data_IF_028530405174
#
_entry.id   IF_028530405174
#
_cell.length_a   1.000
_cell.length_b   1.000
_cell.length_c   1.000
_cell.angle_alpha   90.00
_cell.angle_beta   90.00
_cell.angle_gamma   90.00
#
_symmetry.space_group_name_H-M   'P 1'
#
loop_
_entity.id
_entity.type
_entity.pdbx_description
1 polymer ?
#
# COMPACT_ATOMS: atom_id res chain seq x y z
N UNK A 1 -7.33 -34.25 14.83
CA UNK A 1 -6.08 -33.54 14.60
C UNK A 1 -6.26 -32.58 15.97
N UNK A 2 -5.12 -32.30 16.41
CA UNK A 2 -5.64 -30.82 17.95
C UNK A 2 -4.93 -29.75 16.75
N UNK A 3 -5.82 -28.35 17.15
CA UNK A 3 -5.46 -26.97 16.39
C UNK A 3 -4.22 -26.78 16.61
N UNK A 4 -3.58 -27.20 17.79
CA UNK A 4 -1.64 -26.59 17.80
C UNK A 4 -0.61 -27.74 16.96
N UNK A 5 -1.23 -28.51 16.31
CA UNK A 5 -0.82 -29.47 15.14
C UNK A 5 -0.57 -28.87 13.57
N UNK A 6 -1.71 -28.62 13.39
CA UNK A 6 -2.04 -27.71 12.09
C UNK A 6 -1.18 -26.34 12.08
N UNK A 7 -0.72 -25.88 12.79
CA UNK A 7 -0.09 -24.43 13.42
C UNK A 7 1.59 -24.86 13.40
N UNK A 8 1.81 -26.16 13.52
CA UNK A 8 3.11 -26.27 14.11
C UNK A 8 3.52 -26.58 12.60
N UNK A 9 2.71 -26.91 11.46
CA UNK A 9 3.00 -27.40 10.03
C UNK A 9 3.12 -26.45 9.17
N UNK A 10 2.45 -25.17 9.32
CA UNK A 10 2.74 -24.01 8.66
C UNK A 10 4.09 -23.29 8.82
N UNK A 11 3.73 -23.43 10.37
CA UNK A 11 5.73 -22.68 10.80
C UNK A 11 6.10 -23.28 10.24
N UNK A 12 6.39 -24.62 10.40
CA UNK A 12 7.71 -24.97 9.29
C UNK A 12 7.66 -24.66 8.13
N UNK A 13 6.49 -25.05 7.69
CA UNK A 13 6.72 -24.26 5.81
C UNK A 13 7.08 -22.94 5.65
N UNK A 14 6.62 -22.00 6.52
CA UNK A 14 7.20 -20.72 6.41
C UNK A 14 8.49 -20.61 6.91
N UNK A 15 8.86 -21.34 7.79
CA UNK A 15 10.39 -21.13 8.39
C UNK A 15 11.14 -21.92 7.26
N UNK A 16 11.14 -22.56 6.46
CA UNK A 16 11.67 -23.68 5.30
C UNK A 16 11.87 -22.72 4.32
N UNK A 17 10.53 -21.97 3.88
CA UNK A 17 10.32 -20.78 2.93
C UNK A 17 11.17 -19.47 3.53
N UNK A 18 11.33 -19.00 4.55
CA UNK A 18 11.71 -18.35 4.54
C UNK A 18 13.67 -18.16 4.73
N UNK A 19 13.91 -19.96 5.02
CA UNK A 19 15.40 -19.97 4.47
C UNK A 19 15.99 -19.85 3.64
N UNK A 20 14.50 -20.51 2.39
CA UNK A 20 15.07 -20.77 1.16
C UNK A 20 14.93 -19.39 -0.17
N UNK A 21 14.21 -18.37 0.55
CA UNK A 21 13.19 -17.37 0.20
C UNK A 21 13.20 -16.25 0.70
N UNK A 22 14.21 -15.46 0.98
CA UNK A 22 14.25 -14.25 1.59
C UNK A 22 13.12 -12.92 2.08
N UNK A 23 12.32 -13.17 1.48
CA UNK A 23 11.28 -12.85 1.52
C UNK A 23 9.75 -13.24 1.32
N UNK A 24 8.60 -13.06 1.36
CA UNK A 24 7.45 -13.93 1.64
C UNK A 24 5.96 -12.78 1.39
N UNK A 25 5.78 -12.58 0.41
CA UNK A 25 4.72 -11.88 -0.29
C UNK A 25 2.83 -12.24 -0.21
N UNK A 26 2.33 -11.85 0.75
CA UNK A 26 1.01 -12.71 1.10
C UNK A 26 -0.06 -11.20 0.47
N UNK A 27 -1.13 -12.12 -0.02
CA UNK A 27 -1.60 -11.08 -0.74
C UNK A 27 -3.25 -11.31 0.27
N UNK A 28 -4.24 -10.56 0.76
CA UNK A 28 -5.51 -10.66 1.26
C UNK A 28 -6.45 -10.15 0.76
N UNK A 29 -7.29 -10.14 -0.39
CA UNK A 29 -8.21 -9.44 -1.09
C UNK A 29 -9.64 -9.64 0.58
N UNK A 30 -10.57 -8.47 0.69
CA UNK A 30 -11.69 -8.64 1.04
C UNK A 30 -12.50 -7.95 0.66
N UNK A 31 -13.42 -7.37 1.63
CA UNK A 31 -14.62 -6.67 1.81
C UNK A 31 -14.16 -5.12 2.97
N UNK A 32 -15.08 -4.45 3.65
CA UNK A 32 -14.88 -3.61 4.87
C UNK A 32 -13.94 -4.19 5.83
N UNK A 33 -13.81 -5.39 6.13
CA UNK A 33 -13.26 -5.66 7.44
C UNK A 33 -12.01 -5.73 6.97
N UNK A 34 -11.60 -5.79 5.83
CA UNK A 34 -9.76 -5.98 5.55
C UNK A 34 -9.16 -4.53 5.14
N UNK A 35 -10.84 -3.84 4.75
CA UNK A 35 -10.76 -2.23 4.60
C UNK A 35 -10.19 -1.61 6.07
N UNK A 36 -11.22 -2.18 7.21
CA UNK A 36 -10.80 -1.30 8.28
C UNK A 36 -9.48 -1.35 8.58
N UNK A 37 -8.71 -2.57 8.31
CA UNK A 37 -7.06 -3.54 8.76
C UNK A 37 -7.27 -3.78 10.14
N UNK A 38 -7.89 -3.78 10.92
CA UNK A 38 -8.24 -4.68 12.34
C UNK A 38 -8.15 -6.03 12.38
N UNK A 39 -8.84 -6.80 11.46
CA UNK A 39 -7.50 -8.24 11.80
C UNK A 39 -6.40 -8.41 10.76
N UNK A 40 -6.73 -7.81 9.35
CA UNK A 40 -5.03 -7.99 8.77
C UNK A 40 -3.85 -7.31 9.29
N UNK A 41 -4.10 -6.29 9.98
CA UNK A 41 -3.24 -5.68 11.22
C UNK A 41 -2.69 -6.54 11.98
N UNK A 42 -3.80 -7.31 12.71
CA UNK A 42 -3.29 -9.06 13.83
C UNK A 42 -2.56 -9.47 13.17
N UNK A 43 -2.80 -10.61 12.15
CA UNK A 43 -2.59 -11.01 10.90
C UNK A 43 -1.18 -10.47 11.10
N UNK A 44 -0.68 -9.31 10.45
CA UNK A 44 0.38 -8.74 10.45
C UNK A 44 1.55 -8.95 11.14
N UNK A 45 0.84 -8.70 12.11
CA UNK A 45 1.53 -8.95 13.44
C UNK A 45 2.03 -9.84 14.14
N UNK A 46 1.14 -10.70 13.57
CA UNK A 46 1.48 -12.23 14.07
C UNK A 46 2.77 -12.86 12.93
N UNK A 47 2.18 -12.76 11.54
CA UNK A 47 3.37 -12.77 11.24
C UNK A 47 5.05 -12.48 10.88
N UNK A 48 4.87 -11.19 11.65
CA UNK A 48 6.39 -10.42 11.58
C UNK A 48 6.50 -11.11 12.97
N UNK A 49 6.01 -11.30 14.06
CA UNK A 49 6.67 -12.18 15.17
C UNK A 49 6.93 -13.61 15.51
N UNK A 50 6.56 -14.19 14.19
CA UNK A 50 6.79 -15.54 14.08
C UNK A 50 8.04 -15.75 12.83
N UNK A 51 8.62 -14.87 12.62
CA UNK A 51 9.79 -14.43 11.71
C UNK A 51 11.10 -14.10 12.62
N UNK A 52 12.38 -14.89 12.56
CA UNK A 52 13.17 -13.99 13.85
C UNK A 52 13.93 -12.86 13.01
N UNK A 53 13.40 -12.70 11.83
CA UNK A 53 13.86 -11.64 10.84
C UNK A 53 12.94 -10.52 11.04
N UNK A 54 12.68 -9.18 11.29
CA UNK A 54 11.37 -8.29 12.33
C UNK A 54 11.58 -7.38 10.58
N UNK A 55 11.89 -7.85 9.61
CA UNK A 55 11.98 -7.13 8.72
C UNK A 55 10.95 -6.59 7.37
N UNK A 56 9.68 -7.09 7.69
CA UNK A 56 8.59 -6.75 6.87
C UNK A 56 7.92 -5.12 7.05
N UNK A 57 7.50 -5.02 6.08
CA UNK A 57 7.10 -3.59 5.61
C UNK A 57 4.96 -3.40 5.61
N UNK A 58 4.61 -2.06 6.07
CA UNK A 58 3.32 -2.36 5.34
C UNK A 58 2.61 -3.14 4.39
N UNK A 59 3.19 -2.79 3.06
CA UNK A 59 3.06 -3.35 1.85
C UNK A 59 1.86 -2.64 1.35
N UNK A 60 1.28 -3.41 0.55
CA UNK A 60 -0.32 -2.19 -0.04
C UNK A 60 -1.10 -1.43 0.57
N UNK A 61 -1.04 -0.36 0.44
CA UNK A 61 -1.89 0.36 1.09
C UNK A 61 -2.73 1.63 0.03
N UNK A 62 -3.94 2.03 0.43
CA UNK A 62 -4.89 2.86 -0.34
C UNK A 62 -5.36 4.52 0.96
N UNK A 63 -4.98 5.78 0.46
CA UNK A 63 -5.07 6.57 1.60
C UNK A 63 -6.70 7.02 1.60
N UNK A 64 -7.25 6.02 2.36
CA UNK A 64 -9.23 6.41 1.90
C UNK A 64 -9.48 7.59 2.59
N UNK A 65 -8.48 8.30 3.37
CA UNK A 65 -9.19 9.46 3.83
C UNK A 65 -8.97 10.32 2.27
N UNK A 66 -8.47 10.22 1.41
CA UNK A 66 -8.67 11.55 0.29
C UNK A 66 -10.07 11.10 -0.05
N UNK A 67 -10.78 10.19 -0.50
CA UNK A 67 -11.93 9.53 -0.62
C UNK A 67 -13.04 9.30 0.33
N UNK A 68 -12.87 10.18 1.41
CA UNK A 68 -14.01 10.44 2.29
C UNK A 68 -14.12 9.00 3.10
N UNK A 69 -13.24 8.15 2.97
CA UNK A 69 -13.87 7.06 3.50
C UNK A 69 -13.04 6.76 4.73
N UNK A 70 -13.73 5.13 5.54
CA UNK A 70 -13.13 4.37 6.57
C UNK A 70 -11.51 4.25 6.23
N UNK A 71 -10.28 4.31 7.11
CA UNK A 71 -9.33 4.38 6.77
C UNK A 71 -8.41 3.27 7.94
N UNK A 72 -7.43 2.83 7.70
CA UNK A 72 -6.73 1.99 8.81
C UNK A 72 -6.25 2.93 9.91
N UNK A 73 -6.64 2.39 11.15
CA UNK A 73 -6.03 3.24 12.68
C UNK A 73 -4.62 3.40 12.74
N UNK A 74 -3.66 2.35 12.13
CA UNK A 74 -2.23 2.14 12.30
C UNK A 74 -1.25 2.80 10.72
N UNK A 75 -1.61 2.81 9.60
CA UNK A 75 -1.08 3.86 9.29
C UNK A 75 -2.26 4.95 8.77
N UNK A 76 -1.70 6.31 9.51
CA UNK A 76 -2.44 7.39 9.50
C UNK A 76 -2.63 8.45 8.17
N UNK A 77 -3.25 8.40 7.35
CA UNK A 77 -3.15 10.01 6.37
C UNK A 77 -3.55 11.23 6.88
N UNK A 78 -3.44 12.24 6.30
CA UNK A 78 -3.50 13.64 6.42
C UNK A 78 -3.39 14.23 5.06
N UNK A 79 -4.36 15.02 4.45
CA UNK A 79 -4.02 15.30 3.10
C UNK A 79 -4.55 17.20 3.09
N UNK A 80 -3.80 17.94 2.38
CA UNK A 80 -4.39 19.07 1.45
C UNK A 80 -5.18 19.34 0.59
N UNK A 81 -5.77 20.00 -0.51
CA UNK A 81 -5.96 19.83 -1.09
C UNK A 81 -7.66 18.77 -1.87
N UNK A 82 -8.13 19.39 -2.45
CA UNK A 82 -9.61 18.53 -2.81
C UNK A 82 -8.99 17.16 -3.87
N UNK A 83 -10.10 16.14 -3.91
CA UNK A 83 -9.80 14.72 -4.10
C UNK A 83 -11.08 13.97 -4.49
N UNK A 84 -11.10 13.88 -5.75
CA UNK A 84 -12.23 12.79 -5.99
C UNK A 84 -12.61 11.44 -5.78
N UNK A 85 -13.45 10.66 -5.13
CA UNK A 85 -12.76 9.51 -5.08
C UNK A 85 -13.87 8.59 -5.54
N UNK A 86 -13.17 7.55 -6.01
CA UNK A 86 -14.13 6.44 -6.69
C UNK A 86 -13.72 4.79 -5.88
N UNK A 87 -14.91 4.01 -6.31
CA UNK A 87 -14.66 2.89 -5.80
C UNK A 87 -15.37 1.17 -6.15
N UNK A 88 -14.40 0.55 -6.76
CA UNK A 88 -15.00 -0.88 -8.09
C UNK A 88 -16.29 -1.30 -7.19
N UNK A 89 -16.73 -1.38 -5.75
CA UNK A 89 -17.60 -1.97 -5.24
C UNK A 89 -19.41 -1.24 -5.66
N UNK A 90 -19.15 -0.20 -6.46
CA UNK A 90 -20.52 0.04 -6.91
C UNK A 90 -20.77 -0.45 -8.07
N UNK A 91 -22.02 -0.60 -8.28
CA UNK A 91 -22.04 -1.65 -9.59
C UNK A 91 -21.86 -1.02 -11.17
N UNK A 92 -22.20 0.34 -10.57
CA UNK A 92 -21.74 1.42 -12.23
C UNK A 92 -20.57 2.23 -11.79
N UNK A 93 -19.27 2.13 -12.28
CA UNK A 93 -17.81 2.95 -11.99
C UNK A 93 -17.35 3.37 -12.98
N UNK A 94 -16.69 4.50 -13.12
CA UNK A 94 -16.08 5.38 -14.39
C UNK A 94 -14.75 4.55 -13.87
N UNK A 95 -14.14 3.45 -15.00
CA UNK A 95 -12.68 3.14 -15.09
C UNK A 95 -11.50 4.62 -15.44
N UNK A 96 -10.72 3.78 -15.28
CA UNK A 96 -9.89 2.69 -14.45
C UNK A 96 -9.39 2.77 -13.12
N UNK A 97 -9.58 1.16 -12.30
CA UNK A 97 -9.16 0.76 -11.21
C UNK A 97 -8.01 -0.08 -11.28
N UNK A 98 -7.05 0.07 -10.24
CA UNK A 98 -6.21 -0.69 -9.94
C UNK A 98 -6.37 -1.48 -8.69
N UNK A 99 -5.05 -2.45 -8.34
CA UNK A 99 -5.14 -3.96 -7.54
C UNK A 99 -6.02 -3.32 -6.29
N UNK A 100 -5.84 -2.29 -6.00
CA UNK A 100 -6.13 -1.81 -4.78
C UNK A 100 -7.95 -1.29 -4.53
N UNK A 101 -8.43 -1.44 -5.25
CA UNK A 101 -9.99 -1.30 -6.20
C UNK A 101 -10.26 0.05 -5.41
N UNK A 102 -9.74 1.00 -5.41
CA UNK A 102 -10.03 2.23 -5.36
C UNK A 102 -9.50 3.58 -5.94
N UNK A 103 -9.92 4.37 -6.55
CA UNK A 103 -9.18 5.62 -7.10
C UNK A 103 -9.01 6.74 -6.42
N UNK A 104 -8.61 7.79 -6.27
CA UNK A 104 -8.11 9.34 -5.72
C UNK A 104 -7.96 10.25 -6.94
N UNK A 105 -8.82 11.03 -7.58
CA UNK A 105 -8.06 12.03 -8.65
C UNK A 105 -8.27 13.66 -7.88
N UNK A 106 -6.98 13.92 -8.09
CA UNK A 106 -6.68 15.23 -7.70
C UNK A 106 -7.42 16.29 -8.61
N UNK A 107 -8.10 16.91 -7.51
CA UNK A 107 -8.48 18.13 -8.42
C UNK A 107 -8.32 19.36 -8.40
N UNK A 108 -7.03 19.78 -7.26
CA UNK A 108 -6.30 20.90 -7.22
C UNK A 108 -4.61 20.60 -7.79
N UNK A 109 -4.48 21.72 -8.08
CA UNK A 109 -3.09 21.58 -8.56
C UNK A 109 -1.83 21.49 -7.84
N UNK A 110 -2.16 21.16 -6.44
CA UNK A 110 -1.11 20.55 -5.96
C UNK A 110 -1.71 19.97 -4.59
N UNK A 111 -1.29 19.15 -3.87
CA UNK A 111 -1.42 18.41 -2.51
C UNK A 111 -0.16 17.62 -1.77
N UNK A 112 -0.12 17.98 -0.76
CA UNK A 112 0.45 17.25 0.08
C UNK A 112 -0.27 16.30 0.74
N UNK A 113 0.07 15.12 0.72
CA UNK A 113 -0.18 13.92 2.14
C UNK A 113 0.84 13.58 2.44
N UNK A 114 0.43 13.07 3.86
CA UNK A 114 1.36 12.87 5.40
C UNK A 114 0.94 11.67 5.44
N UNK A 115 1.98 10.29 5.87
CA UNK A 115 1.97 9.08 6.05
C UNK A 115 2.47 8.96 7.15
N UNK A 116 2.07 8.67 8.34
CA UNK A 116 2.17 8.18 9.15
C UNK A 116 1.82 6.67 10.48
N UNK A 117 2.99 6.35 10.79
CA UNK A 117 2.89 4.80 11.39
C UNK A 117 2.53 5.28 12.71
N UNK A 118 1.48 4.44 12.96
CA UNK A 118 0.82 4.99 14.68
C UNK A 118 1.76 3.90 15.33
N UNK A 119 2.73 3.77 15.83
CA UNK A 119 4.07 3.23 16.41
C UNK A 119 3.19 2.41 17.82
N UNK A 120 2.11 2.89 18.43
CA UNK A 120 1.69 2.29 19.68
C UNK A 120 0.18 1.12 19.54
N UNK A 121 0.52 0.64 18.09
CA UNK A 121 -0.21 -0.37 17.07
C UNK A 121 0.23 -1.28 16.21
N UNK A 122 1.12 -0.89 15.04
CA UNK A 122 2.13 -1.41 14.20
C UNK A 122 3.43 -1.64 15.08
N UNK A 123 4.37 -3.06 15.05
CA UNK A 123 5.36 -3.08 15.07
C UNK A 123 5.88 -3.80 13.89
N UNK A 124 6.57 -2.88 13.51
CA UNK A 124 7.89 -3.24 12.66
C UNK A 124 6.79 -2.94 11.18
N UNK A 125 6.63 -1.63 11.01
CA UNK A 125 5.82 -1.00 9.99
C UNK A 125 6.75 0.37 9.60
N UNK A 126 7.82 0.41 9.35
CA UNK A 126 8.73 1.03 8.93
C UNK A 126 9.20 0.78 7.51
N UNK A 127 9.53 1.80 6.72
CA UNK A 127 9.69 1.96 5.28
C UNK A 127 10.92 2.17 5.11
N UNK A 128 11.56 1.79 4.19
CA UNK A 128 12.77 2.51 3.15
C UNK A 128 12.66 2.72 1.76
N UNK A 129 11.66 2.62 1.01
CA UNK A 129 11.10 2.51 0.03
C UNK A 129 9.51 2.88 -0.47
N UNK A 130 9.16 3.11 -1.30
CA UNK A 130 7.68 4.04 -1.46
C UNK A 130 7.30 3.73 -3.19
N UNK A 131 6.73 2.68 -3.54
CA UNK A 131 6.44 2.66 -5.23
C UNK A 131 4.81 3.64 -5.29
N UNK A 132 4.47 4.22 -6.34
CA UNK A 132 3.25 5.08 -6.52
C UNK A 132 2.29 3.93 -7.59
N UNK A 133 1.77 3.38 -6.99
CA UNK A 133 0.50 3.10 -8.29
C UNK A 133 -0.29 4.29 -8.56
N UNK A 134 -0.19 4.71 -9.64
CA UNK A 134 -0.74 5.99 -10.42
C UNK A 134 -0.84 5.45 -12.08
N UNK A 135 -1.84 6.53 -12.23
CA UNK A 135 -2.51 7.10 -13.32
C UNK A 135 -2.00 8.05 -13.98
N UNK A 136 -0.53 9.00 -14.16
CA UNK A 136 -0.27 10.04 -14.81
C UNK A 136 0.25 9.98 -16.00
N UNK A 137 -0.96 9.88 -17.16
CA UNK A 137 -0.51 9.17 -19.07
C UNK A 137 -0.01 10.29 -19.42
N UNK A 138 -0.28 11.87 -18.89
CA UNK A 138 0.47 12.65 -19.61
C UNK A 138 1.62 13.21 -19.29
N UNK A 139 2.14 12.68 -17.82
CA UNK A 139 3.73 13.02 -17.39
C UNK A 139 3.29 14.57 -16.40
N UNK A 140 2.29 14.95 -16.24
CA UNK A 140 1.83 16.27 -16.07
C UNK A 140 2.39 16.69 -14.59
N UNK A 141 2.73 15.76 -13.52
CA UNK A 141 2.68 15.51 -12.63
C UNK A 141 4.07 15.52 -11.72
N UNK A 142 4.60 16.21 -10.82
CA UNK A 142 6.04 15.61 -9.91
C UNK A 142 5.34 15.03 -8.83
N UNK A 143 6.17 14.15 -8.19
CA UNK A 143 6.15 13.45 -7.44
C UNK A 143 7.54 13.64 -6.14
N UNK A 144 7.10 14.61 -5.52
CA UNK A 144 7.86 14.55 -4.07
C UNK A 144 7.69 13.94 -3.00
N UNK A 145 8.83 13.38 -2.74
CA UNK A 145 9.06 13.03 -1.20
C UNK A 145 9.79 14.31 -0.09
N UNK A 146 9.00 14.45 1.38
CA UNK A 146 9.69 15.32 2.15
C UNK A 146 9.74 14.31 3.13
N UNK A 147 11.41 14.93 3.52
CA UNK A 147 12.01 14.10 4.81
C UNK A 147 12.18 14.79 5.99
N UNK A 148 12.86 14.29 6.87
CA UNK A 148 14.12 14.95 7.77
C UNK A 148 15.16 15.00 6.66
N UNK A 149 16.23 16.15 6.97
CA UNK A 149 16.99 16.60 6.42
C UNK A 149 18.10 15.97 6.46
N UNK A 150 18.03 14.77 7.49
CA UNK A 150 19.48 13.63 7.62
C UNK A 150 18.79 12.26 6.86
N UNK A 151 17.60 12.31 5.63
CA UNK A 151 17.29 10.83 4.95
C UNK A 151 17.56 11.21 3.15
N UNK A 152 18.47 10.92 3.07
CA UNK A 152 18.66 11.06 1.26
C UNK A 152 17.44 10.18 0.71
N UNK A 153 17.19 10.62 -0.53
CA UNK A 153 16.09 10.19 -1.93
C UNK A 153 16.52 9.88 -3.04
N UNK A 154 16.49 8.82 -3.24
CA UNK A 154 17.15 8.11 -4.54
C UNK A 154 15.62 7.71 -5.16
N UNK A 155 14.91 8.79 -6.14
CA UNK A 155 13.95 8.64 -7.25
C UNK A 155 14.35 7.70 -8.46
N UNK A 156 13.72 6.63 -8.57
CA UNK A 156 13.63 5.75 -9.77
C UNK A 156 14.06 6.11 -11.14
N UNK A 157 14.10 5.41 -12.06
CA UNK A 157 14.02 6.18 -13.61
C UNK A 157 12.47 5.97 -13.66
N UNK A 158 11.84 5.61 -13.17
CA UNK A 158 10.15 5.05 -13.53
C UNK A 158 9.42 6.53 -12.86
N UNK A 159 10.06 7.41 -12.18
CA UNK A 159 9.21 8.27 -11.81
C UNK A 159 8.58 8.28 -10.56
N UNK A 160 8.01 7.01 -10.38
CA UNK A 160 7.14 6.17 -9.24
C UNK A 160 7.48 5.61 -8.21
N UNK A 161 8.64 5.41 -7.83
CA UNK A 161 9.33 4.63 -6.91
C UNK A 161 10.43 5.11 -6.58
N UNK A 162 10.59 5.15 -4.69
CA UNK A 162 11.60 6.50 -4.33
C UNK A 162 11.98 5.02 -3.75
N UNK A 163 13.61 5.38 -3.03
CA UNK A 163 14.57 4.29 -2.10
C UNK A 163 14.72 5.28 -1.12
N UNK A 164 14.86 5.45 0.17
CA UNK A 164 15.12 5.92 1.08
C UNK A 164 16.79 5.87 1.37
N UNK A 165 17.26 6.34 2.17
CA UNK A 165 18.48 5.63 2.79
C UNK A 165 18.08 5.34 3.85
N UNK A 166 17.42 5.40 5.11
CA UNK A 166 16.77 4.76 6.18
C UNK A 166 15.70 4.38 6.09
N UNK A 167 15.13 3.48 7.52
CA UNK A 167 13.84 3.44 7.59
C UNK A 167 13.05 4.54 8.26
N UNK A 168 12.19 4.88 7.81
CA UNK A 168 11.11 5.60 8.48
C UNK A 168 10.11 5.06 8.64
N UNK A 169 8.80 6.06 9.62
CA UNK A 169 7.77 5.92 10.13
C UNK A 169 7.07 7.00 9.39
N UNK A 170 7.21 7.69 9.35
CA UNK A 170 6.94 8.71 8.75
C UNK A 170 7.00 9.65 7.12
N UNK A 171 6.11 9.91 6.73
CA UNK A 171 6.89 10.93 4.98
C UNK A 171 5.93 11.56 5.13
N UNK A 172 6.09 12.75 3.99
CA UNK A 172 5.25 13.67 3.04
C UNK A 172 5.71 13.70 1.54
N UNK A 173 4.62 13.46 1.05
CA UNK A 173 4.38 13.36 -0.10
C UNK A 173 3.55 14.64 -0.81
N UNK A 174 4.45 15.84 -1.67
CA UNK A 174 3.75 16.31 -2.35
C UNK A 174 3.97 16.24 -3.63
N UNK A 175 2.49 16.57 -4.40
CA UNK A 175 2.24 16.15 -5.80
C UNK A 175 1.68 17.44 -6.04
N UNK A 176 2.53 18.02 -7.34
CA UNK A 176 2.02 18.68 -8.00
C UNK A 176 2.07 19.08 -9.35
N UNK A 177 1.50 19.88 -10.44
CA UNK A 177 0.99 19.80 -11.18
C UNK A 177 2.31 20.78 -12.38
N UNK A 178 3.22 20.18 -13.39
CA UNK A 178 3.88 20.78 -13.78
C UNK A 178 3.92 21.49 -14.99
N UNK A 179 2.89 21.75 -15.72
CA UNK A 179 2.04 22.29 -16.57
C UNK A 179 1.05 22.60 -16.33
N UNK A 180 0.34 23.77 -17.02
CA UNK A 180 -0.90 24.49 -17.30
C UNK A 180 -1.86 23.62 -17.89
N UNK A 181 -1.47 22.48 -18.49
CA UNK A 181 -2.06 21.59 -19.37
C UNK A 181 -3.04 20.85 -18.24
N UNK A 182 -4.53 20.76 -18.94
CA UNK A 182 -5.63 19.93 -18.32
C UNK A 182 -5.26 18.32 -18.27
N UNK A 183 -3.99 17.79 -17.35
CA UNK A 183 -4.12 16.43 -16.93
C UNK A 183 -5.18 15.84 -15.60
N UNK A 184 -5.03 14.60 -15.75
CA UNK A 184 -6.00 14.49 -14.30
C UNK A 184 -4.56 13.58 -13.95
N UNK A 185 -4.40 13.87 -12.29
CA UNK A 185 -3.83 12.71 -11.50
C UNK A 185 -4.43 11.51 -11.00
N UNK A 186 -4.62 10.64 -10.95
CA UNK A 186 -5.04 9.32 -10.25
C UNK A 186 -4.13 8.45 -9.71
N UNK A 187 -4.52 8.84 -8.47
CA UNK A 187 -3.95 7.50 -7.33
C UNK A 187 -4.35 6.06 -7.11
N UNK A 188 -4.10 5.37 -7.40
CA UNK A 188 -4.80 4.11 -7.06
C UNK A 188 -4.23 2.89 -5.67
N UNK A 189 -3.24 3.88 -5.64
CA UNK A 189 -2.31 3.57 -4.22
C UNK A 189 -0.86 3.26 -3.75
N UNK A 190 -0.76 2.89 -2.95
CA UNK A 190 0.93 2.82 -2.27
C UNK A 190 1.50 1.42 -2.40
N UNK A 191 3.00 0.88 -2.36
CA UNK A 191 3.41 -0.05 -1.48
C UNK A 191 4.81 0.54 -0.39
N UNK A 192 4.23 -0.03 0.36
CA UNK A 192 5.32 0.83 1.31
C UNK A 192 6.20 -0.50 1.68
N UNK A 193 7.42 -0.41 1.35
CA UNK A 193 8.41 -1.73 1.42
C UNK A 193 9.45 -1.19 1.70
N UNK A 194 10.47 -2.61 2.30
CA UNK A 194 11.62 -2.50 2.99
C UNK A 194 12.62 -3.43 2.23
N UNK A 195 14.25 -2.80 2.35
CA UNK A 195 15.11 -3.88 2.27
C UNK A 195 15.28 -5.15 3.36
N UNK A 196 14.56 -4.73 4.47
CA UNK A 196 14.75 -5.94 5.25
C UNK A 196 13.96 -7.36 4.85
N UNK A 197 14.40 -8.33 5.27
CA UNK A 197 13.77 -9.75 4.83
C UNK A 197 12.83 -10.10 5.89
N UNK A 198 11.62 -10.65 5.29
CA UNK A 198 10.48 -10.97 6.21
C UNK A 198 9.30 -11.88 5.61
N UNK A 199 8.06 -11.33 6.11
CA UNK A 199 6.74 -11.86 5.69
C UNK A 199 6.20 -10.47 5.37
N UNK A 200 5.71 -9.47 4.18
CA UNK A 200 5.25 -8.53 3.90
C UNK A 200 3.43 -9.37 3.45
N UNK A 201 2.56 -8.62 4.68
CA UNK A 201 0.97 -9.04 4.39
C UNK A 201 0.47 -7.78 3.92
N UNK A 202 0.14 -7.63 2.83
CA UNK A 202 -0.76 -7.17 1.58
C UNK A 202 -2.20 -7.50 2.20
N UNK A 203 -2.65 -5.90 2.85
CA UNK A 203 -4.34 -6.14 3.09
C UNK A 203 -4.77 -5.45 1.39
N UNK A 204 -5.87 -5.52 0.79
CA UNK A 204 -6.18 -5.30 0.07
C UNK A 204 -8.40 -5.32 0.26
N UNK A 205 -8.54 -4.07 0.46
CA UNK A 205 -10.01 -4.66 1.01
C UNK A 205 -10.62 -3.38 0.69
N UNK A 206 -11.86 -2.71 -0.14
CA UNK A 206 -12.91 -1.97 -0.22
C UNK A 206 -14.28 -2.45 0.04
N UNK A 207 -14.52 -1.19 0.73
CA UNK A 207 -15.83 -1.77 1.65
C UNK A 207 -17.18 -1.81 0.32
N UNK A 208 -17.99 -3.16 0.45
CA UNK A 208 -18.80 -3.66 -0.45
C UNK A 208 -18.06 -4.22 -1.79
N UNK A 209 -16.98 -4.73 -1.79
CA UNK A 209 -16.59 -5.40 -2.49
C UNK A 209 -16.56 -7.05 -2.84
N UNK A 210 -16.20 -7.15 -3.55
CA UNK A 210 -16.89 -8.78 -4.54
C UNK A 210 -15.61 -9.23 -4.85
N UNK A 211 -15.38 -10.36 -5.07
CA UNK A 211 -14.41 -11.10 -6.04
C UNK A 211 -14.53 -10.12 -8.03
N UNK A 212 -16.21 -10.12 -8.53
CA UNK A 212 -16.31 -9.67 -9.73
C UNK A 212 -15.87 -8.38 -9.30
N UNK A 213 -15.82 -7.07 -8.31
CA UNK A 213 -15.36 -6.07 -8.43
C UNK A 213 -13.61 -5.56 -8.93
N UNK A 214 -13.10 -6.65 -8.08
CA UNK A 214 -11.57 -6.34 -8.56
C UNK A 214 -11.65 -7.35 -9.78
N UNK A 215 -12.32 -8.51 -10.41
CA UNK A 215 -11.79 -8.69 -11.36
C UNK A 215 -12.20 -7.89 -12.84
N UNK A 216 -13.03 -6.71 -12.40
CA UNK A 216 -13.07 -5.82 -13.53
C UNK A 216 -12.04 -4.49 -13.60
N UNK A 217 -11.20 -4.38 -12.37
CA UNK A 217 -10.29 -3.50 -12.21
C UNK A 217 -9.37 -3.73 -13.74
N UNK A 218 -9.15 -2.48 -14.13
CA UNK A 218 -7.98 -2.65 -15.54
C UNK A 218 -6.68 -3.05 -15.52
N UNK A 219 -5.97 -2.07 -14.24
CA UNK A 219 -4.46 -2.69 -13.78
C UNK A 219 -4.11 -3.49 -13.02
N UNK A 220 -5.58 -4.45 -12.50
CA UNK A 220 -5.17 -5.45 -11.59
C UNK A 220 -4.02 -6.68 -11.83
N UNK A 221 -4.12 -7.63 -13.11
CA UNK A 221 -3.27 -7.92 -13.47
C UNK A 221 -1.73 -7.35 -13.17
N UNK A 222 -1.68 -6.30 -14.18
CA UNK A 222 -0.04 -5.50 -13.54
C UNK A 222 0.58 -4.72 -12.90
N UNK A 223 -0.54 -4.63 -12.15
CA UNK A 223 -0.23 -3.72 -10.28
C UNK A 223 0.09 -5.34 -9.55
N UNK A 224 -0.56 -6.99 -10.01
CA UNK A 224 -0.55 -7.65 -8.75
C UNK A 224 0.68 -8.46 -9.25
N UNK A 225 1.58 -8.24 -10.64
CA UNK A 225 2.80 -8.65 -11.17
C UNK A 225 3.74 -7.35 -10.40
N UNK A 226 3.55 -6.92 -10.26
CA UNK A 226 4.51 -5.35 -9.54
C UNK A 226 4.75 -6.17 -7.83
N UNK A 227 3.87 -6.79 -6.99
CA UNK A 227 3.75 -7.06 -5.85
C UNK A 227 4.21 -8.71 -5.62
N UNK A 228 4.31 -9.42 -7.00
CA UNK A 228 4.34 -10.90 -6.64
C UNK A 228 4.28 -11.76 -5.57
N UNK A 229 3.42 -11.92 -5.61
CA UNK A 229 2.70 -12.81 -4.03
C UNK A 229 2.88 -14.01 -4.36
N UNK A 230 3.57 -14.53 -3.38
CA UNK A 230 3.44 -16.13 -2.71
C UNK A 230 2.51 -16.95 -2.73
N UNK A 231 1.27 -16.33 -1.71
CA UNK A 231 0.43 -16.37 -1.45
C UNK A 231 -1.12 -15.32 -1.30
#
# INVERSE_FOLDING_TARGET
MKPTQKYGQILLIVSFYLKKWKEINIIHFGGSHIQADVWSNRLRDHFQHIVPYNGASRGLYFPFKLIKSNASPYLKTTHSGEWNGFRNSVSYHDSPFGLLGARAELMDSASLITFYVNKEHCVNCFFDQIDFLVDDSLHNHCIDILTDSTVSIELREDRQSFVLSNLVDSVIVRIERENHEKGKFSLFGLNFSSQLKGITYHSVGVNGASVPSYLRCEYFMDQLDLVNPDL
#
